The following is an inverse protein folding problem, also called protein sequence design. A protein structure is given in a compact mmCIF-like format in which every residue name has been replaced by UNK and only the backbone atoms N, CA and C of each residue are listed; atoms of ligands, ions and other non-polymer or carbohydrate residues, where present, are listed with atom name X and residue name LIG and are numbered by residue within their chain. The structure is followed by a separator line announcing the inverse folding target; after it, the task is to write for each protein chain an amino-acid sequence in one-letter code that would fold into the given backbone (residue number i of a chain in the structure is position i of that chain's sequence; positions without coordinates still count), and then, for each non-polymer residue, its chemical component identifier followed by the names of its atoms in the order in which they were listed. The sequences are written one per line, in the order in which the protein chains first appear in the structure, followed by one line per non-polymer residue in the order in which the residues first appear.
data_IF_657735723182
#
_entry.id   IF_657735723182
#
_cell.length_a   1.000
_cell.length_b   1.000
_cell.length_c   1.000
_cell.angle_alpha   90.00
_cell.angle_beta   90.00
_cell.angle_gamma   90.00
#
_symmetry.space_group_name_H-M   'P 1'
#
loop_
_entity.id
_entity.type
_entity.pdbx_description
1 polymer ?
#
# COMPACT_ATOMS: atom_id res chain seq x y z
N UNK A 1 9.24 -12.61 11.05
CA UNK A 1 8.04 -13.00 10.76
C UNK A 1 7.15 -13.13 9.44
N UNK A 2 6.56 -13.72 8.53
CA UNK A 2 6.50 -13.35 7.30
C UNK A 2 4.49 -13.36 7.40
N UNK A 3 4.02 -12.67 6.68
CA UNK A 3 2.28 -12.68 7.02
C UNK A 3 1.92 -14.48 6.38
N UNK A 4 2.42 -14.73 5.36
CA UNK A 4 2.01 -16.47 5.75
C UNK A 4 2.57 -17.19 6.74
N UNK A 5 2.83 -17.11 8.00
CA UNK A 5 3.28 -17.01 9.21
C UNK A 5 2.12 -17.20 10.05
N UNK A 6 1.09 -16.17 9.56
CA UNK A 6 0.16 -16.33 10.54
C UNK A 6 -1.03 -17.60 10.31
N UNK A 7 -1.79 -18.22 11.47
CA UNK A 7 -3.05 -19.46 10.93
C UNK A 7 -3.96 -18.87 10.47
N UNK A 8 -4.31 -19.44 9.04
CA UNK A 8 -5.75 -19.23 8.51
C UNK A 8 -5.28 -18.04 7.18
N UNK A 9 -4.13 -17.48 7.35
CA UNK A 9 -3.70 -16.82 5.93
C UNK A 9 -3.32 -17.64 4.45
N UNK A 10 -2.68 -18.80 4.81
CA UNK A 10 -2.48 -19.58 3.90
C UNK A 10 -3.66 -20.40 3.21
N UNK A 11 -4.50 -20.72 4.40
CA UNK A 11 -5.70 -21.33 3.53
C UNK A 11 -6.82 -20.22 2.88
N UNK A 12 -6.51 -19.01 3.40
CA UNK A 12 -7.20 -18.04 2.54
C UNK A 12 -6.90 -17.47 1.39
N UNK A 13 -5.49 -17.32 1.13
CA UNK A 13 -5.01 -16.91 0.03
C UNK A 13 -4.99 -18.24 -1.07
N UNK A 14 -4.94 -19.53 -0.40
CA UNK A 14 -5.42 -19.96 -1.63
C UNK A 14 -7.15 -20.05 -2.07
N UNK A 15 -7.53 -19.83 -1.55
CA UNK A 15 -9.15 -19.29 -2.15
C UNK A 15 -9.00 -18.01 -3.03
N UNK A 16 -8.70 -17.00 -2.01
CA UNK A 16 -8.52 -15.64 -3.41
C UNK A 16 -6.79 -14.94 -2.80
N UNK A 17 -6.95 -13.80 -3.80
CA UNK A 17 -5.86 -13.05 -3.48
C UNK A 17 -6.48 -11.64 -3.47
N UNK A 18 -7.84 -11.19 -3.38
CA UNK A 18 -8.68 -10.12 -3.46
C UNK A 18 -9.54 -10.50 -4.92
N UNK A 19 -9.97 -9.15 -5.34
CA UNK A 19 -10.84 -8.82 -6.15
C UNK A 19 -11.01 -7.19 -6.58
N UNK A 20 -11.19 -7.10 -7.94
CA UNK A 20 -11.63 -5.91 -8.02
C UNK A 20 -12.74 -4.86 -7.48
N UNK A 21 -13.67 -5.61 -7.51
CA UNK A 21 -15.09 -6.11 -6.68
C UNK A 21 -14.68 -4.99 -5.45
N UNK A 22 -13.85 -5.10 -4.88
CA UNK A 22 -13.75 -4.85 -2.95
C UNK A 22 -12.40 -3.73 -3.33
N UNK A 23 -13.08 -2.27 -3.24
CA UNK A 23 -11.96 -1.18 -2.96
C UNK A 23 -11.86 -1.15 -1.46
N UNK A 24 -10.36 -1.07 -1.31
CA UNK A 24 -9.87 -0.69 -0.04
C UNK A 24 -9.03 1.38 0.08
N UNK A 25 -9.43 1.90 0.64
CA UNK A 25 -8.98 3.48 0.54
C UNK A 25 -8.46 3.43 1.58
N UNK A 26 -6.87 3.57 1.66
CA UNK A 26 -5.48 4.01 2.50
C UNK A 26 -5.59 5.76 2.75
N UNK A 27 -5.96 6.22 3.76
CA UNK A 27 -5.81 7.60 4.46
C UNK A 27 -4.60 7.43 5.47
N UNK A 28 -3.60 8.18 4.89
CA UNK A 28 -2.23 8.09 5.21
C UNK A 28 -1.07 8.79 4.15
N UNK A 29 -0.01 9.23 4.64
CA UNK A 29 1.37 10.10 3.94
C UNK A 29 0.90 9.31 2.47
N UNK A 30 1.45 10.25 1.62
CA UNK A 30 1.56 9.85 0.74
C UNK A 30 2.32 8.61 0.36
N UNK A 31 2.18 7.55 -1.16
CA UNK A 31 2.21 6.39 -1.45
C UNK A 31 3.28 6.50 -2.25
N UNK A 32 4.71 5.82 -2.33
CA UNK A 32 5.32 5.62 -3.53
C UNK A 32 5.22 4.64 -4.71
N UNK A 33 4.56 4.95 -5.33
CA UNK A 33 3.82 3.89 -6.63
C UNK A 33 4.92 3.52 -7.25
N UNK A 34 5.97 3.82 -7.26
CA UNK A 34 6.91 3.98 -7.93
C UNK A 34 8.20 2.22 -7.67
N UNK A 35 7.49 2.42 -6.34
CA UNK A 35 8.35 1.04 -5.63
C UNK A 35 7.99 -0.37 -6.33
N UNK A 36 8.96 -1.37 -6.96
CA UNK A 36 8.83 -2.54 -7.25
C UNK A 36 7.36 -3.45 -6.98
N UNK A 37 7.32 -3.31 -5.20
CA UNK A 37 5.69 -4.33 -5.14
C UNK A 37 5.16 -3.62 -5.15
N UNK A 38 4.76 -2.52 -6.07
CA UNK A 38 3.48 -2.25 -6.34
C UNK A 38 3.40 -2.26 -8.06
N UNK A 39 4.42 -2.81 -8.90
CA UNK A 39 4.10 -3.76 -10.10
C UNK A 39 2.50 -3.88 -10.28
N UNK A 40 2.05 -3.68 -11.26
CA UNK A 40 0.72 -4.23 -11.68
C UNK A 40 -0.34 -4.34 -10.55
N UNK A 41 0.09 -3.56 -9.34
CA UNK A 41 -1.16 -3.16 -8.34
C UNK A 41 -1.74 -2.07 -8.83
N UNK A 42 -3.77 -1.97 -9.03
CA UNK A 42 -4.78 -1.37 -9.10
C UNK A 42 -5.05 -0.02 -7.86
N UNK A 43 -3.57 0.51 -8.14
CA UNK A 43 -3.76 1.57 -7.03
C UNK A 43 -3.96 2.85 -7.95
N UNK A 44 -4.62 4.02 -7.02
CA UNK A 44 -5.25 4.99 -7.56
C UNK A 44 -5.18 6.20 -6.73
N UNK A 45 -3.61 7.36 -6.53
CA UNK A 45 -4.09 8.70 -5.58
C UNK A 45 -5.11 9.17 -5.98
N UNK A 46 -5.66 9.78 -5.16
CA UNK A 46 -6.92 10.68 -5.29
C UNK A 46 -6.55 12.00 -4.81
N UNK A 47 -6.80 13.26 -5.24
CA UNK A 47 -6.59 14.89 -4.70
C UNK A 47 -6.85 15.03 -3.15
N UNK A 48 -6.14 15.42 -2.19
CA UNK A 48 -6.18 15.41 -1.07
C UNK A 48 -6.89 17.18 -0.97
N UNK A 49 -8.28 17.11 0.05
CA UNK A 49 -8.77 18.62 0.15
C UNK A 49 -7.76 19.19 0.82
N UNK A 50 -6.93 18.95 1.33
CA UNK A 50 -4.95 19.62 2.39
C UNK A 50 -4.22 19.59 1.43
N UNK A 51 -3.67 21.22 1.59
CA UNK A 51 -3.13 21.85 0.82
C UNK A 51 -1.73 21.23 1.71
N UNK A 52 -0.73 20.40 0.80
CA UNK A 52 0.32 20.49 1.02
C UNK A 52 1.59 20.94 0.38
N UNK A 53 1.94 22.08 1.67
CA UNK A 53 2.71 22.92 0.73
C UNK A 53 4.04 23.19 0.92
N UNK A 54 4.91 23.85 1.05
CA UNK A 54 6.29 23.47 1.02
C UNK A 54 6.67 23.58 2.50
N UNK A 55 6.10 23.57 3.56
CA UNK A 55 6.79 23.12 5.04
C UNK A 55 6.32 21.78 4.99
N UNK A 56 5.19 20.80 4.41
CA UNK A 56 5.13 19.67 3.99
C UNK A 56 6.55 18.92 3.68
N UNK A 57 7.47 19.37 2.93
CA UNK A 57 8.29 19.12 2.50
C UNK A 57 9.71 18.39 3.01
N UNK A 58 10.22 18.60 4.28
CA UNK A 58 11.27 18.05 5.19
C UNK A 58 10.46 16.66 5.77
N UNK A 59 8.61 16.67 6.08
CA UNK A 59 8.07 15.37 6.61
C UNK A 59 8.01 14.49 5.69
N UNK A 60 7.74 15.52 4.46
CA UNK A 60 7.39 14.37 3.10
C UNK A 60 7.96 12.62 3.22
N UNK A 61 9.39 12.88 3.33
CA UNK A 61 9.92 11.84 3.04
C UNK A 61 9.68 10.28 4.56
N UNK A 62 9.35 10.59 5.54
CA UNK A 62 8.74 10.24 6.36
C UNK A 62 7.38 9.65 6.52
N UNK A 63 6.56 10.75 6.15
CA UNK A 63 5.07 10.29 5.67
C UNK A 63 5.30 9.18 4.44
N UNK A 64 5.62 9.55 3.01
CA UNK A 64 6.12 8.94 2.30
C UNK A 64 6.50 7.10 2.43
N UNK A 65 7.42 7.17 3.46
CA UNK A 65 7.73 6.05 3.65
C UNK A 65 6.92 5.24 4.44
N UNK A 66 6.01 5.95 5.54
CA UNK A 66 4.93 5.57 5.91
C UNK A 66 3.85 4.69 5.67
N UNK A 67 3.25 5.70 4.32
CA UNK A 67 2.10 5.65 3.48
C UNK A 67 2.40 4.29 3.11
N UNK A 68 3.89 4.75 2.20
CA UNK A 68 4.01 3.26 1.29
C UNK A 68 4.43 2.16 1.81
N UNK A 69 5.07 2.07 3.20
CA UNK A 69 4.90 0.64 4.24
C UNK A 69 3.74 0.37 4.67
N UNK A 70 2.55 0.96 4.93
CA UNK A 70 1.19 0.36 5.24
C UNK A 70 0.47 -0.23 3.88
N UNK A 71 0.84 0.91 2.81
CA UNK A 71 0.14 0.24 1.61
C UNK A 71 0.59 -1.06 1.00
N UNK A 72 2.10 -1.23 1.19
CA UNK A 72 2.58 -2.50 0.92
C UNK A 72 2.20 -3.50 1.71
N UNK A 73 1.78 -3.66 2.76
CA UNK A 73 1.35 -4.96 3.97
C UNK A 73 0.09 -5.65 2.79
N UNK A 74 -1.01 -4.51 2.53
CA UNK A 74 -1.87 -4.71 1.74
C UNK A 74 -1.65 -5.15 0.48
N UNK A 75 -1.49 -4.25 -0.98
CA UNK A 75 -0.97 -3.99 -1.71
C UNK A 75 0.40 -4.53 -2.65
N UNK A 76 1.19 -5.02 -1.71
CA UNK A 76 2.34 -5.98 -2.31
C UNK A 76 1.96 -7.09 -2.72
N UNK A 77 2.43 -7.22 -4.04
CA UNK A 77 2.47 -8.14 -5.16
C UNK A 77 3.44 -9.63 -4.45
N UNK A 78 2.64 -10.89 -4.53
CA UNK A 78 3.24 -11.50 -3.47
C UNK A 78 4.12 -12.49 -4.23
N UNK A 79 4.19 -12.13 -5.98
CA UNK A 79 6.29 -12.62 -6.24
C UNK A 79 7.19 -11.09 -6.53
N UNK A 80 6.69 -10.32 -5.99
CA UNK A 80 7.64 -8.81 -5.88
C UNK A 80 8.97 -9.05 -4.54
N UNK A 81 9.94 -8.86 -5.38
CA UNK A 81 11.51 -9.63 -4.47
C UNK A 81 11.29 -8.57 -3.54
#
# INVERSE_FOLDING_TARGET
MKVSDLPGIPELWNQTLGTANVRVAILDGPVDQSHRCFDHANLTSLPSLVNMDESFSEMAGEMTTHGTHVTSLIFGQHDSA
#
